data_IF_207639203547
#
_entry.id   IF_207639203547
#
_cell.length_a   1.000
_cell.length_b   1.000
_cell.length_c   1.000
_cell.angle_alpha   90.00
_cell.angle_beta   90.00
_cell.angle_gamma   90.00
#
_symmetry.space_group_name_H-M   'P 1'
#
loop_
_entity.id
_entity.type
_entity.pdbx_description
1 polymer ?
#
# COMPACT_ATOMS: atom_id res chain seq x y z
N UNK A 1 -17.42 16.31 8.81
CA UNK A 1 -16.26 14.81 8.63
C UNK A 1 -16.21 14.60 7.21
N UNK A 2 -14.47 14.91 6.42
CA UNK A 2 -14.89 14.74 4.94
C UNK A 2 -15.58 13.52 4.38
N UNK A 3 -16.80 13.64 3.79
CA UNK A 3 -17.31 12.53 2.98
C UNK A 3 -16.76 12.42 1.55
N UNK A 4 -16.25 10.93 1.75
CA UNK A 4 -15.80 10.62 0.28
C UNK A 4 -17.39 10.13 -0.61
N UNK A 5 -16.78 11.37 -1.83
CA UNK A 5 -18.07 10.92 -2.73
C UNK A 5 -18.24 10.18 -3.37
N UNK A 6 -17.75 8.67 -3.07
CA UNK A 6 -18.00 7.24 -3.50
C UNK A 6 -19.44 6.54 -3.08
N UNK A 7 -19.91 5.20 -4.00
CA UNK A 7 -20.52 4.50 -3.44
C UNK A 7 -19.78 3.39 -2.55
N UNK A 8 -20.88 3.09 -1.25
CA UNK A 8 -20.13 2.04 -0.75
C UNK A 8 -19.66 0.78 -1.75
N UNK A 9 -18.42 0.54 -0.72
CA UNK A 9 -17.94 -0.80 -1.33
C UNK A 9 -16.46 -1.01 -0.74
N UNK A 10 -15.60 -1.65 -1.47
CA UNK A 10 -14.32 -1.81 -1.21
C UNK A 10 -13.44 -0.89 -2.21
N UNK A 11 -12.16 -0.33 -2.40
CA UNK A 11 -11.26 0.67 -2.98
C UNK A 11 -9.95 0.09 -2.38
N UNK A 12 -9.20 0.36 -3.85
CA UNK A 12 -7.68 0.78 -3.08
C UNK A 12 -7.21 2.15 -2.75
N UNK A 13 -7.24 2.79 -1.94
CA UNK A 13 -6.77 3.93 -1.62
C UNK A 13 -5.14 3.89 -1.60
N UNK A 14 -4.61 4.74 -1.95
CA UNK A 14 -3.13 5.75 -2.45
C UNK A 14 -3.30 6.89 -1.52
N UNK A 15 -2.37 6.82 -0.99
CA UNK A 15 -1.68 8.19 0.13
C UNK A 15 -0.82 9.21 -0.55
N UNK A 16 -1.13 10.18 -1.57
CA UNK A 16 -0.85 10.77 -2.40
C UNK A 16 0.32 11.89 -1.81
N UNK A 17 0.19 12.38 -0.20
CA UNK A 17 0.61 13.35 0.71
C UNK A 17 -0.31 13.25 2.30
N UNK A 18 1.02 14.02 3.05
CA UNK A 18 0.39 13.84 4.19
C UNK A 18 0.91 15.28 4.67
N UNK A 19 -0.01 16.34 4.65
CA UNK A 19 0.31 17.52 5.10
C UNK A 19 -0.75 17.84 6.58
N UNK A 20 -0.59 18.56 7.62
CA UNK A 20 -0.90 19.12 8.89
C UNK A 20 -2.01 18.17 9.04
N UNK A 21 -1.97 16.77 9.57
CA UNK A 21 -2.40 15.87 9.55
C UNK A 21 -3.79 15.12 9.10
N UNK A 22 -3.70 15.71 7.68
CA UNK A 22 -4.46 15.24 6.68
C UNK A 22 -3.61 14.74 5.71
N UNK A 23 -4.49 13.66 5.35
CA UNK A 23 -4.17 12.82 3.91
C UNK A 23 -4.72 13.22 2.94
N UNK A 24 -3.87 13.35 1.67
CA UNK A 24 -4.79 13.56 0.13
C UNK A 24 -4.83 11.89 0.24
N UNK A 25 -5.96 11.60 -0.46
CA UNK A 25 -6.57 10.02 -0.81
C UNK A 25 -6.78 9.53 -1.94
N UNK A 26 -6.51 8.70 -2.55
CA UNK A 26 -6.88 8.42 -4.43
C UNK A 26 -7.49 7.53 -3.91
N UNK A 27 -8.53 7.21 -4.73
CA UNK A 27 -9.34 5.78 -4.47
C UNK A 27 -9.62 5.23 -6.05
N UNK A 28 -8.92 3.82 -6.41
CA UNK A 28 -8.63 2.96 -7.81
C UNK A 28 -9.87 2.00 -7.38
N UNK A 29 -10.47 1.42 -8.57
CA UNK A 29 -11.32 0.10 -8.70
C UNK A 29 -11.13 -0.06 -9.62
N UNK A 30 -10.31 -1.70 -10.22
CA UNK A 30 -10.03 -2.26 -10.78
C UNK A 30 -8.55 -1.80 -11.80
N UNK A 31 -8.15 -0.71 -10.81
CA UNK A 31 -6.67 0.06 -11.50
C UNK A 31 -7.04 0.95 -12.29
N UNK A 32 -8.34 1.31 -12.17
CA UNK A 32 -8.34 2.74 -12.48
C UNK A 32 -8.79 3.64 -11.39
N UNK A 33 -8.48 5.16 -11.16
CA UNK A 33 -8.79 6.02 -10.57
C UNK A 33 -10.41 6.52 -10.82
N UNK A 34 -11.15 5.85 -9.52
CA UNK A 34 -12.50 6.64 -9.25
C UNK A 34 -12.59 7.58 -8.31
N UNK A 35 -11.55 7.97 -8.04
CA UNK A 35 -11.81 9.53 -7.34
C UNK A 35 -11.13 9.75 -6.11
N UNK A 36 -10.93 10.58 -5.54
CA UNK A 36 -9.85 11.18 -4.31
C UNK A 36 -10.84 12.13 -3.63
N UNK A 37 -10.01 11.97 -2.26
CA UNK A 37 -11.02 12.41 -1.27
C UNK A 37 -9.41 13.22 -0.19
N UNK A 38 -9.92 13.92 0.65
CA UNK A 38 -8.57 14.39 2.03
C UNK A 38 -9.24 14.22 3.20
N UNK A 39 -8.97 13.13 3.92
CA UNK A 39 -9.23 12.16 5.33
C UNK A 39 -8.17 12.81 6.25
N UNK A 40 -8.31 12.92 7.02
CA UNK A 40 -8.04 12.77 8.69
C UNK A 40 -7.02 11.77 8.98
N UNK A 41 -5.52 12.03 8.94
CA UNK A 41 -4.17 11.04 8.57
C UNK A 41 -4.66 10.12 10.09
N UNK A 42 -5.35 10.31 11.04
CA UNK A 42 -5.77 9.82 12.36
C UNK A 42 -6.72 8.68 12.17
N UNK A 43 -7.50 8.75 11.19
CA UNK A 43 -8.10 8.07 10.18
C UNK A 43 -7.63 6.56 9.99
N UNK A 44 -6.57 6.27 9.47
CA UNK A 44 -5.45 5.47 8.93
C UNK A 44 -4.57 4.96 10.07
N UNK A 45 -3.96 3.68 10.16
CA UNK A 45 -2.61 2.80 10.30
C UNK A 45 -1.61 3.60 10.77
N UNK A 46 -1.35 4.10 12.10
CA UNK A 46 -0.10 4.71 11.78
C UNK A 46 1.11 4.51 10.96
N UNK A 47 1.14 3.37 10.67
CA UNK A 47 2.29 2.43 9.49
C UNK A 47 1.78 3.32 7.93
N UNK A 48 0.45 3.52 7.53
CA UNK A 48 -0.17 4.07 6.79
C UNK A 48 0.38 5.63 6.91
N UNK A 49 0.58 6.15 7.22
CA UNK A 49 0.55 7.58 7.73
C UNK A 49 1.56 8.68 6.93
N UNK A 50 2.00 8.05 5.59
CA UNK A 50 3.00 8.39 4.76
C UNK A 50 2.45 8.43 3.32
N UNK A 51 3.22 9.46 2.69
CA UNK A 51 3.07 8.95 1.32
C UNK A 51 3.44 8.25 0.43
N UNK A 52 2.83 7.66 -0.66
CA UNK A 52 3.04 6.12 -1.18
C UNK A 52 2.48 5.02 -0.55
N UNK A 53 1.89 5.22 0.71
CA UNK A 53 0.80 3.93 1.20
C UNK A 53 -0.54 3.57 0.40
N UNK A 54 -0.34 2.45 0.22
CA UNK A 54 -1.10 2.01 -0.62
C UNK A 54 -2.16 0.81 0.50
N UNK A 55 -3.47 1.37 0.60
CA UNK A 55 -4.33 0.34 1.49
C UNK A 55 -5.39 0.16 0.51
N UNK A 56 -6.06 -1.61 1.29
CA UNK A 56 -7.70 -1.59 0.93
C UNK A 56 -8.17 -0.82 1.99
N UNK A 57 -9.40 0.02 1.88
CA UNK A 57 -10.38 0.61 2.67
C UNK A 57 -11.61 -0.12 2.14
N UNK A 58 -12.70 0.27 3.22
CA UNK A 58 -13.90 -0.19 2.34
C UNK A 58 -14.63 1.18 3.12
N UNK A 59 -15.44 1.41 2.26
CA UNK A 59 -16.48 2.58 1.99
C UNK A 59 -17.85 2.32 2.52
N UNK A 60 -18.26 3.25 3.74
CA UNK A 60 -19.77 3.16 4.03
C UNK A 60 -20.34 4.47 4.29
N UNK A 61 -21.62 4.59 3.96
CA UNK A 61 -22.21 5.94 4.00
C UNK A 61 -21.60 6.90 3.63
N UNK A 62 -20.34 7.24 2.70
CA UNK A 62 -19.25 7.77 2.57
C UNK A 62 -18.39 8.05 3.32
N UNK A 63 -18.34 7.46 4.60
CA UNK A 63 -16.61 7.28 5.61
C UNK A 63 -15.98 5.84 5.16
N UNK A 64 -14.84 6.37 5.67
CA UNK A 64 -14.41 4.58 5.67
C UNK A 64 -14.68 3.84 6.82
N UNK A 65 -14.76 2.89 6.47
CA UNK A 65 -15.56 1.96 7.76
C UNK A 65 -14.49 0.70 8.35
N UNK A 66 -13.54 0.28 7.35
CA UNK A 66 -12.31 0.13 7.12
C UNK A 66 -11.23 0.17 6.65
N UNK A 67 -10.10 0.10 7.11
CA UNK A 67 -8.47 0.94 6.61
C UNK A 67 -7.99 -0.12 7.07
N UNK A 68 -7.22 -1.23 5.82
CA UNK A 68 -6.65 -2.19 6.10
C UNK A 68 -5.15 -1.76 5.06
N UNK A 69 -3.86 -1.44 5.47
CA UNK A 69 -2.34 -1.53 5.46
C UNK A 69 -2.03 -2.55 4.89
N UNK A 70 -2.23 -2.93 3.34
CA UNK A 70 -1.07 -3.42 2.75
C UNK A 70 0.43 -3.37 2.21
N UNK A 71 1.18 -4.03 3.64
CA UNK A 71 2.42 -3.64 3.09
C UNK A 71 3.14 -4.60 1.89
N UNK A 72 2.30 -5.29 1.65
CA UNK A 72 2.85 -6.82 0.37
C UNK A 72 3.36 -5.91 -1.00
N UNK A 73 2.12 -4.96 -1.35
CA UNK A 73 2.26 -3.98 -2.66
C UNK A 73 3.42 -3.32 -2.88
N UNK A 74 3.39 -2.42 -1.30
CA UNK A 74 5.13 -1.69 -1.31
C UNK A 74 6.38 -2.59 -1.72
N UNK A 75 6.37 -3.96 -1.92
CA UNK A 75 7.24 -5.11 -1.41
C UNK A 75 7.63 -5.71 -2.62
N UNK A 76 6.39 -5.79 -3.66
CA UNK A 76 6.23 -6.84 -4.78
C UNK A 76 7.53 -5.74 -5.93
N UNK A 77 8.46 -4.72 -6.19
CA UNK A 77 9.45 -4.32 -6.32
C UNK A 77 10.29 -4.72 -5.87
N UNK A 78 10.78 -5.36 -4.42
CA UNK A 78 11.95 -5.20 -4.08
C UNK A 78 12.49 -6.72 -4.11
N UNK A 79 11.37 -7.93 -4.17
CA UNK A 79 11.73 -9.21 -4.18
C UNK A 79 11.85 -10.13 -5.62
N UNK A 80 11.69 -9.48 -6.84
CA UNK A 80 12.16 -10.34 -7.86
C UNK A 80 13.78 -9.94 -8.22
N UNK A 81 14.58 -9.30 -7.21
CA UNK A 81 15.83 -8.95 -7.27
C UNK A 81 16.48 -9.45 -6.31
N UNK A 82 16.25 -10.24 -5.45
CA UNK A 82 16.66 -10.80 -4.15
C UNK A 82 17.30 -12.43 -4.66
N UNK A 83 16.56 -13.08 -5.62
CA UNK A 83 16.37 -14.18 -6.15
C UNK A 83 17.77 -14.90 -6.99
N UNK A 84 18.31 -13.56 -7.47
CA UNK A 84 19.63 -13.95 -8.12
C UNK A 84 20.85 -13.62 -7.37
N UNK A 85 20.77 -13.24 -6.11
CA UNK A 85 21.54 -13.05 -5.38
C UNK A 85 22.30 -14.30 -4.74
N UNK A 86 21.77 -15.20 -4.29
CA UNK A 86 21.05 -16.43 -2.96
C UNK A 86 22.18 -17.70 -4.51
N UNK A 87 22.00 -17.37 -5.57
CA UNK A 87 22.86 -18.60 -7.12
C UNK A 87 24.00 -18.34 -6.58
N UNK A 88 24.87 -16.73 -6.61
CA UNK A 88 26.08 -17.22 -6.87
C UNK A 88 27.00 -17.39 -5.70
N UNK A 89 26.39 -17.00 -4.14
CA UNK A 89 26.77 -17.22 -2.73
C UNK A 89 26.97 -18.66 -2.54
N UNK A 90 26.38 -19.71 -3.25
CA UNK A 90 26.70 -21.41 -2.85
C UNK A 90 28.20 -21.47 -3.46
N UNK A 91 29.24 -21.56 -2.65
CA UNK A 91 30.87 -21.79 -3.43
C UNK A 91 30.93 -23.47 -3.98
N UNK A 92 31.14 -23.80 -4.53
CA UNK A 92 31.55 -24.92 -5.15
C UNK A 92 32.12 -26.01 -4.65
N UNK A 93 31.80 -26.76 -4.11
CA UNK A 93 32.29 -28.17 -3.73
C UNK A 93 33.94 -28.48 -4.06
N UNK A 94 35.11 -28.01 -3.20
CA UNK A 94 36.29 -28.27 -3.57
C UNK A 94 36.12 -29.70 -3.39
N UNK A 95 35.89 -30.58 -4.23
CA UNK A 95 36.47 -32.13 -4.09
C UNK A 95 38.00 -32.24 -4.21
N UNK A 96 38.38 -31.86 -2.89
CA UNK A 96 39.83 -32.61 -3.38
C UNK A 96 39.77 -34.09 -2.48
N UNK A 97 39.91 -35.12 -3.11
CA UNK A 97 40.18 -36.20 -3.34
C UNK A 97 40.37 -37.10 -4.39
N UNK A 98 41.73 -37.30 -5.04
CA UNK A 98 42.59 -38.51 -5.44
C UNK A 98 43.61 -38.07 -6.03
#
# INVERSE_FOLDING_TARGET
MPTVELPDGTYTAVIDNVEDSYATVFFERDGDEVGNAVIDAAQFPTDAQHADAILTVTLRDGDIEEAVYEPEETTERSSAAQDRFDRLSKRPPSDDGT
#
